data_IF_014384116134
#
_entry.id   IF_014384116134
#
_cell.length_a   1.000
_cell.length_b   1.000
_cell.length_c   1.000
_cell.angle_alpha   90.00
_cell.angle_beta   90.00
_cell.angle_gamma   90.00
#
_symmetry.space_group_name_H-M   'P 1'
#
loop_
_entity.id
_entity.type
_entity.pdbx_description
1 polymer ?
#
# COMPACT_ATOMS: atom_id res chain seq x y z
N UNK A 1 16.91 15.79 33.05
CA UNK A 1 17.81 15.06 32.76
C UNK A 1 18.05 13.94 33.77
N UNK A 2 17.85 14.16 35.25
CA UNK A 2 18.07 12.50 35.66
C UNK A 2 17.06 11.37 35.43
N UNK A 3 15.90 12.03 34.87
CA UNK A 3 14.61 10.90 34.65
C UNK A 3 15.12 9.72 33.60
N UNK A 4 16.26 10.11 32.72
CA UNK A 4 16.29 9.46 31.30
C UNK A 4 17.28 8.01 31.49
N UNK A 5 17.75 8.74 32.78
CA UNK A 5 19.10 7.48 33.16
C UNK A 5 18.82 6.64 34.16
N UNK A 6 17.31 6.70 34.82
CA UNK A 6 16.65 6.18 35.98
C UNK A 6 15.36 5.10 35.70
N UNK A 7 14.94 5.52 34.24
CA UNK A 7 13.91 4.58 33.79
C UNK A 7 14.61 3.51 33.07
N UNK A 8 13.70 2.39 33.06
CA UNK A 8 14.09 1.25 32.74
C UNK A 8 13.44 1.79 30.83
N UNK A 9 13.96 0.77 30.31
CA UNK A 9 13.62 1.27 28.29
C UNK A 9 12.42 0.44 28.10
N UNK A 10 12.02 -0.34 28.97
CA UNK A 10 10.59 -0.93 28.63
C UNK A 10 9.36 0.04 29.57
N UNK A 11 9.89 1.05 30.35
CA UNK A 11 9.10 1.71 30.72
C UNK A 11 8.78 2.88 29.74
N UNK A 12 9.64 3.47 29.05
CA UNK A 12 9.91 4.84 28.03
C UNK A 12 9.16 4.71 26.67
N UNK A 13 9.49 3.37 26.30
CA UNK A 13 8.90 3.16 25.05
C UNK A 13 7.30 2.83 25.66
N UNK A 14 7.12 2.29 26.51
CA UNK A 14 5.14 2.29 27.25
C UNK A 14 4.87 3.71 27.44
N UNK A 15 5.52 4.47 27.84
CA UNK A 15 5.27 5.68 28.39
C UNK A 15 5.19 7.11 26.57
N UNK A 16 6.31 6.90 26.21
CA UNK A 16 6.61 7.68 25.33
C UNK A 16 5.91 7.18 23.84
N UNK A 17 6.03 5.79 23.92
CA UNK A 17 5.39 5.32 22.35
C UNK A 17 4.40 4.93 22.02
N UNK A 18 3.54 5.25 23.22
CA UNK A 18 2.11 5.70 23.00
C UNK A 18 1.29 6.37 22.12
N UNK A 19 2.08 7.69 22.32
CA UNK A 19 1.81 8.58 20.92
C UNK A 19 2.36 8.98 19.68
N UNK A 20 3.59 7.87 19.48
CA UNK A 20 4.57 8.00 18.24
C UNK A 20 3.98 7.20 16.95
N UNK A 21 3.80 7.51 15.95
CA UNK A 21 3.38 6.44 14.96
C UNK A 21 4.66 6.24 14.10
N UNK A 22 5.14 5.56 14.32
CA UNK A 22 6.14 4.63 12.74
C UNK A 22 5.73 4.80 11.55
N UNK A 23 6.02 5.14 10.38
CA UNK A 23 5.50 5.13 8.96
C UNK A 23 6.58 4.94 8.42
N UNK A 24 6.88 3.47 7.62
CA UNK A 24 7.60 3.01 6.54
C UNK A 24 7.31 2.76 5.59
N UNK A 25 7.15 4.02 4.78
CA UNK A 25 6.78 3.42 3.17
C UNK A 25 7.77 2.69 2.33
N UNK A 26 7.14 1.91 1.88
CA UNK A 26 8.02 0.87 0.29
C UNK A 26 7.70 0.67 -0.78
N UNK A 27 7.97 0.34 -1.83
CA UNK A 27 7.48 0.00 -2.98
C UNK A 27 5.98 -1.12 -3.03
N UNK A 28 6.29 -2.12 -2.88
CA UNK A 28 5.62 -3.11 -2.32
C UNK A 28 4.42 -2.64 -1.29
N UNK A 29 5.13 -2.50 -0.42
CA UNK A 29 4.48 -2.61 1.10
C UNK A 29 4.91 -1.05 1.95
N UNK A 30 3.38 -0.62 2.53
CA UNK A 30 3.97 0.33 3.51
C UNK A 30 3.83 -0.35 5.05
N UNK A 31 4.85 0.05 5.82
CA UNK A 31 4.90 -0.31 7.09
C UNK A 31 4.09 0.84 8.32
N UNK A 32 3.27 0.68 9.28
CA UNK A 32 2.88 1.55 9.99
C UNK A 32 2.21 0.95 11.08
N UNK A 33 2.75 1.81 12.10
CA UNK A 33 2.61 1.15 13.64
C UNK A 33 3.05 1.93 14.67
N UNK A 34 2.44 1.91 15.66
CA UNK A 34 2.61 2.66 17.00
C UNK A 34 4.02 2.02 17.37
N UNK A 35 4.67 3.15 18.23
CA UNK A 35 6.37 3.02 18.68
C UNK A 35 6.24 1.71 19.66
N UNK A 36 5.27 1.30 20.52
CA UNK A 36 4.98 0.57 21.14
C UNK A 36 4.65 -0.68 20.60
N UNK A 37 4.35 -0.98 19.86
CA UNK A 37 3.65 -2.31 18.75
C UNK A 37 5.05 -2.92 18.66
N UNK A 38 4.84 -4.22 18.92
CA UNK A 38 6.06 -5.28 18.56
C UNK A 38 6.00 -5.21 17.03
N UNK A 39 4.57 -5.44 16.68
CA UNK A 39 4.56 -5.81 15.00
C UNK A 39 3.89 -4.55 14.19
N UNK A 40 4.25 -3.94 13.55
CA UNK A 40 3.40 -2.60 12.78
C UNK A 40 2.57 -4.09 11.84
N UNK A 41 1.30 -2.82 11.42
CA UNK A 41 0.85 -3.12 9.96
C UNK A 41 1.56 -3.64 8.93
N UNK A 42 1.97 -4.55 7.92
CA UNK A 42 1.87 -4.50 6.89
C UNK A 42 1.20 -4.40 5.83
N UNK A 43 1.34 -3.41 4.70
CA UNK A 43 -0.35 -3.15 3.92
C UNK A 43 0.39 -2.89 2.73
N UNK A 44 -0.27 -3.79 1.62
CA UNK A 44 -0.02 -3.54 0.09
C UNK A 44 0.22 -1.90 0.13
N UNK A 45 0.75 -1.15 -0.72
CA UNK A 45 0.94 0.19 -0.94
C UNK A 45 0.47 0.58 -2.08
N UNK A 46 -0.65 0.80 -2.10
CA UNK A 46 -1.48 0.39 -3.20
C UNK A 46 -3.23 1.42 -3.34
N UNK A 47 -3.28 1.74 -4.32
CA UNK A 47 -4.52 2.40 -4.33
C UNK A 47 -5.07 2.03 -5.62
N UNK A 48 -6.84 1.23 -5.41
CA UNK A 48 -7.35 1.54 -6.92
C UNK A 48 -8.55 3.09 -6.79
N UNK A 49 -8.03 3.59 -7.96
CA UNK A 49 -9.23 4.76 -8.49
C UNK A 49 -10.58 4.30 -9.29
N UNK A 50 -11.72 4.44 -9.31
CA UNK A 50 -12.47 4.52 -9.63
C UNK A 50 -12.77 5.42 -10.87
N UNK A 51 -12.41 4.53 -12.07
CA UNK A 51 -12.54 5.80 -13.72
C UNK A 51 -14.06 5.44 -13.92
N UNK A 52 -14.65 7.05 -14.04
CA UNK A 52 -15.48 7.33 -14.36
C UNK A 52 -15.30 7.16 -16.05
N UNK A 53 -16.47 6.67 -16.57
CA UNK A 53 -16.50 6.44 -17.90
C UNK A 53 -16.24 8.27 -18.76
N UNK A 54 -15.53 8.31 -19.47
CA UNK A 54 -15.35 9.69 -20.04
C UNK A 54 -16.56 10.44 -20.77
N UNK A 55 -17.38 11.13 -20.63
CA UNK A 55 -18.10 11.66 -21.14
C UNK A 55 -18.42 12.14 -22.97
N UNK A 56 -19.14 10.92 -23.49
CA UNK A 56 -18.37 10.42 -24.93
C UNK A 56 -18.97 9.36 -25.06
N UNK A 57 -19.20 8.69 -26.35
CA UNK A 57 -18.82 7.39 -27.16
C UNK A 57 -17.45 6.90 -26.85
N UNK A 58 -16.45 7.37 -26.10
CA UNK A 58 -15.03 7.09 -26.00
C UNK A 58 -14.79 5.85 -25.40
N UNK A 59 -14.67 4.80 -24.93
CA UNK A 59 -14.50 3.38 -24.64
C UNK A 59 -13.61 3.85 -23.57
N UNK A 60 -14.11 3.82 -22.50
CA UNK A 60 -12.95 3.90 -21.08
C UNK A 60 -11.67 3.26 -21.14
N UNK A 61 -10.83 3.34 -20.99
CA UNK A 61 -9.25 3.11 -21.02
C UNK A 61 -9.88 2.32 -20.29
N UNK A 62 -9.50 1.25 -20.72
CA UNK A 62 -8.85 -0.19 -20.01
C UNK A 62 -7.52 -0.34 -19.34
N UNK A 63 -7.32 0.51 -18.54
CA UNK A 63 -6.28 0.70 -17.36
C UNK A 63 -6.31 0.05 -16.47
N UNK A 64 -6.53 -1.23 -16.16
CA UNK A 64 -6.54 -1.96 -15.06
C UNK A 64 -5.49 -1.83 -13.90
N UNK A 65 -4.15 -1.32 -14.60
CA UNK A 65 -2.66 -1.08 -13.64
C UNK A 65 -2.08 0.26 -14.46
N UNK A 66 -1.90 1.15 -13.90
CA UNK A 66 -1.00 1.94 -14.16
C UNK A 66 0.29 2.02 -13.78
N UNK A 67 0.98 0.83 -13.38
CA UNK A 67 2.35 0.55 -13.44
C UNK A 67 2.65 0.75 -14.81
N UNK A 68 3.85 1.47 -14.65
CA UNK A 68 4.60 1.50 -16.44
C UNK A 68 4.80 0.63 -16.83
N UNK A 69 4.84 -0.17 -17.86
CA UNK A 69 5.29 -1.70 -18.10
C UNK A 69 7.01 -1.17 -18.45
N UNK A 70 8.18 -1.35 -18.37
CA UNK A 70 8.82 -1.22 -18.73
C UNK A 70 9.13 -1.85 -20.23
N UNK A 71 7.74 -1.77 -21.53
CA UNK A 71 7.62 -2.12 -22.56
C UNK A 71 8.87 -1.26 -23.53
N UNK A 72 9.90 -0.51 -23.21
CA UNK A 72 10.94 -0.64 -24.17
C UNK A 72 10.76 -1.75 -24.48
N UNK A 73 10.44 -1.95 -25.66
CA UNK A 73 10.49 -3.13 -26.65
C UNK A 73 11.96 -3.64 -26.48
N UNK A 74 12.10 -4.75 -26.11
CA UNK A 74 14.00 -4.99 -26.23
C UNK A 74 14.66 -5.09 -27.41
N UNK A 75 15.53 -4.20 -27.60
CA UNK A 75 16.10 -4.50 -29.13
C UNK A 75 16.52 -6.00 -29.14
N UNK A 76 16.80 -6.26 -30.41
CA UNK A 76 17.10 -7.42 -30.82
C UNK A 76 18.51 -8.27 -30.34
N UNK A 77 19.10 -6.88 -30.00
CA UNK A 77 21.02 -6.79 -29.25
C UNK A 77 20.55 -7.25 -27.70
N UNK A 78 19.24 -6.47 -27.34
CA UNK A 78 19.10 -6.88 -25.96
C UNK A 78 18.75 -8.03 -25.66
N UNK A 79 17.51 -8.38 -26.43
CA UNK A 79 17.45 -10.25 -26.80
C UNK A 79 18.59 -11.18 -26.87
N UNK A 80 19.60 -10.84 -27.46
CA UNK A 80 21.01 -11.76 -27.80
C UNK A 80 21.69 -11.87 -26.81
N UNK A 81 21.50 -10.15 -26.37
CA UNK A 81 22.66 -10.10 -24.77
C UNK A 81 21.87 -10.59 -23.50
N UNK A 82 20.69 -10.84 -23.16
CA UNK A 82 19.38 -11.61 -22.19
C UNK A 82 20.12 -13.25 -22.59
N UNK A 83 20.26 -13.74 -23.71
CA UNK A 83 20.10 -15.49 -24.06
C UNK A 83 21.46 -15.60 -23.56
N UNK A 84 22.27 -14.76 -24.14
CA UNK A 84 24.50 -15.37 -23.91
C UNK A 84 24.40 -15.06 -21.67
N UNK A 85 23.96 -13.57 -21.41
CA UNK A 85 23.78 -14.01 -20.11
C UNK A 85 22.93 -15.07 -19.55
N UNK A 86 21.75 -15.59 -19.92
CA UNK A 86 21.13 -16.85 -19.18
C UNK A 86 22.03 -17.72 -19.39
N UNK A 87 22.91 -18.31 -20.66
CA UNK A 87 23.47 -19.22 -21.00
C UNK A 87 24.99 -19.20 -19.53
N UNK A 88 25.54 -18.33 -19.27
CA UNK A 88 26.69 -17.73 -18.76
C UNK A 88 26.24 -18.57 -16.93
N UNK A 89 25.01 -17.45 -17.12
CA UNK A 89 24.45 -17.73 -15.58
C UNK A 89 23.98 -19.36 -15.21
N UNK A 90 23.40 -20.18 -16.29
CA UNK A 90 22.76 -21.15 -15.94
C UNK A 90 23.62 -22.38 -15.79
N UNK A 91 25.01 -22.37 -16.69
CA UNK A 91 26.31 -22.81 -16.45
C UNK A 91 27.44 -22.98 -15.27
N UNK A 92 27.52 -21.55 -14.81
CA UNK A 92 27.65 -21.05 -13.46
C UNK A 92 27.08 -21.31 -12.22
N UNK A 93 26.02 -21.37 -12.37
CA UNK A 93 24.70 -22.00 -11.28
C UNK A 93 24.61 -23.18 -11.74
N UNK A 94 24.92 -24.32 -12.67
CA UNK A 94 24.70 -25.47 -13.27
C UNK A 94 23.38 -25.74 -12.99
N UNK A 95 22.34 -24.89 -13.40
CA UNK A 95 20.94 -25.24 -13.82
C UNK A 95 21.30 -26.12 -14.85
N UNK A 96 20.71 -27.17 -15.32
CA UNK A 96 20.31 -28.02 -15.60
C UNK A 96 19.51 -27.30 -16.94
N UNK A 97 19.95 -27.23 -18.01
CA UNK A 97 19.18 -26.74 -19.51
C UNK A 97 18.03 -27.72 -19.84
N UNK A 98 17.28 -27.24 -20.31
CA UNK A 98 15.90 -27.93 -20.47
C UNK A 98 16.39 -29.30 -21.97
N UNK A 99 16.97 -28.73 -22.39
CA UNK A 99 17.81 -29.37 -23.77
C UNK A 99 18.71 -30.44 -23.81
N UNK A 100 19.09 -30.19 -22.06
CA UNK A 100 20.05 -31.73 -21.66
C UNK A 100 19.36 -32.47 -21.95
N UNK A 101 18.66 -33.44 -22.53
CA UNK A 101 18.41 -35.12 -22.77
C UNK A 101 20.05 -36.01 -21.93
N UNK A 102 20.00 -35.41 -20.91
CA UNK A 102 20.43 -36.64 -19.70
C UNK A 102 20.57 -37.97 -20.24
N UNK A 103 21.04 -38.40 -21.56
CA UNK A 103 21.04 -40.64 -21.98
C UNK A 103 21.51 -41.08 -21.09
N UNK A 104 21.98 -41.00 -19.60
CA UNK A 104 21.58 -41.64 -18.33
C UNK A 104 21.36 -41.63 -17.23
N UNK A 105 20.48 -40.77 -16.65
CA UNK A 105 19.59 -41.19 -15.76
C UNK A 105 18.23 -41.57 -15.47
N UNK A 106 18.34 -42.95 -14.80
CA UNK A 106 17.28 -44.07 -14.69
C UNK A 106 16.61 -44.16 -13.68
N UNK A 107 16.23 -42.19 -12.91
CA UNK A 107 15.48 -42.04 -12.35
C UNK A 107 14.24 -41.10 -12.90
N UNK A 108 12.93 -41.26 -13.15
CA UNK A 108 12.29 -40.30 -13.74
C UNK A 108 12.29 -39.10 -12.79
N UNK A 109 12.36 -37.71 -13.17
CA UNK A 109 12.55 -36.56 -13.17
C UNK A 109 11.13 -36.08 -12.85
N UNK A 110 10.72 -36.24 -11.37
CA UNK A 110 9.67 -35.94 -10.64
C UNK A 110 10.44 -34.48 -10.64
N UNK A 111 10.12 -33.41 -11.33
CA UNK A 111 10.04 -32.04 -11.59
C UNK A 111 8.57 -32.12 -10.61
N UNK A 112 8.74 -32.28 -9.50
CA UNK A 112 7.49 -31.45 -8.48
C UNK A 112 7.54 -29.81 -8.94
N UNK A 113 6.30 -28.80 -9.19
CA UNK A 113 6.43 -27.83 -9.32
C UNK A 113 6.31 -27.08 -7.81
N UNK A 114 7.83 -26.26 -7.90
CA UNK A 114 8.52 -26.00 -6.49
C UNK A 114 7.65 -24.66 -6.90
N UNK A 115 6.33 -24.95 -6.05
CA UNK A 115 5.71 -23.52 -5.76
C UNK A 115 6.19 -23.22 -4.76
N UNK A 116 6.57 -21.51 -5.16
CA UNK A 116 7.43 -21.03 -4.39
C UNK A 116 6.92 -21.20 -2.75
N UNK A 117 8.28 -20.88 -1.84
CA UNK A 117 8.13 -20.60 -0.56
C UNK A 117 7.16 -20.29 0.22
N UNK A 118 6.43 -21.41 0.64
CA UNK A 118 5.61 -21.30 1.62
C UNK A 118 6.04 -20.83 2.64
N UNK A 119 5.48 -19.51 3.34
CA UNK A 119 5.48 -19.18 4.18
C UNK A 119 4.68 -20.42 5.15
N UNK A 120 5.06 -20.81 5.83
CA UNK A 120 4.53 -21.80 6.82
C UNK A 120 3.77 -20.74 8.10
N UNK A 121 2.45 -20.39 7.03
CA UNK A 121 1.60 -19.67 8.23
C UNK A 121 0.40 -20.79 7.61
N UNK A 122 -0.37 -21.66 8.14
CA UNK A 122 -1.61 -22.62 7.96
C UNK A 122 -2.13 -22.11 7.21
N UNK A 123 -2.58 -21.86 5.61
CA UNK A 123 -3.20 -21.75 4.66
C UNK A 123 -4.70 -22.70 5.00
N UNK A 124 -5.43 -22.07 5.71
CA UNK A 124 -6.87 -22.64 5.71
C UNK A 124 -7.33 -22.07 4.57
N UNK A 125 -7.80 -23.31 3.43
CA UNK A 125 -8.04 -22.83 2.21
C UNK A 125 -9.26 -21.55 2.11
N UNK A 126 -8.74 -20.59 1.79
CA UNK A 126 -9.81 -18.95 1.94
C UNK A 126 -10.25 -18.85 0.42
N UNK A 127 -11.28 -19.17 0.36
CA UNK A 127 -11.75 -19.21 -0.86
C UNK A 127 -11.69 -17.60 -0.92
N UNK A 128 -11.20 -17.48 -1.84
CA UNK A 128 -10.25 -16.25 -3.11
C UNK A 128 -12.27 -15.48 -2.83
N UNK A 129 -11.94 -14.39 -2.26
CA UNK A 129 -13.29 -13.84 -2.01
C UNK A 129 -12.57 -11.83 -3.16
N UNK A 130 -13.69 -11.95 -4.01
CA UNK A 130 -13.56 -10.94 -4.75
C UNK A 130 -13.87 -9.63 -3.59
N UNK A 131 -13.24 -8.44 -3.42
CA UNK A 131 -13.64 -6.91 -3.02
C UNK A 131 -15.03 -6.48 -3.91
N UNK A 132 -16.03 -6.50 -2.95
CA UNK A 132 -17.00 -5.55 -2.76
C UNK A 132 -16.42 -4.01 -3.39
N UNK A 133 -17.13 -3.52 -4.46
CA UNK A 133 -16.34 -2.19 -4.90
C UNK A 133 -17.89 -1.24 -5.12
N UNK A 134 -18.77 -1.72 -4.26
CA UNK A 134 -20.10 -0.85 -4.27
C UNK A 134 -20.31 -0.91 -2.72
N UNK A 135 -20.76 0.72 -2.65
CA UNK A 135 -21.02 0.77 -1.43
C UNK A 135 -22.77 1.25 -1.38
N UNK A 136 -23.48 1.35 -0.24
CA UNK A 136 -24.83 2.13 -0.68
C UNK A 136 -24.81 3.56 -0.45
N UNK A 137 -25.56 4.11 -1.40
CA UNK A 137 -25.62 5.68 -1.53
C UNK A 137 -26.55 6.21 -0.75
N UNK A 138 -25.91 6.04 0.71
CA UNK A 138 -26.27 7.42 1.56
C UNK A 138 -26.47 8.75 1.07
N UNK A 139 -27.61 9.51 0.96
CA UNK A 139 -27.69 11.04 0.72
C UNK A 139 -27.84 11.31 2.21
N UNK A 140 -26.72 12.51 2.18
CA UNK A 140 -27.36 13.44 3.21
C UNK A 140 -28.33 14.46 2.98
N UNK A 141 -29.56 13.69 3.45
CA UNK A 141 -30.59 14.45 3.86
C UNK A 141 -30.43 15.95 4.00
N UNK A 142 -30.41 17.07 3.00
CA UNK A 142 -30.09 18.57 2.66
C UNK A 142 -31.01 19.45 3.99
N UNK A 143 -30.78 19.65 4.82
CA UNK A 143 -31.81 21.35 5.33
C UNK A 143 -32.57 20.90 6.29
N UNK A 144 -32.73 20.60 7.71
CA UNK A 144 -33.82 20.74 8.14
C UNK A 144 -33.90 22.26 8.39
N UNK A 145 -34.42 22.75 7.11
CA UNK A 145 -35.56 24.29 7.54
C UNK A 145 -36.30 24.16 8.83
N UNK A 146 -36.14 24.77 9.49
CA UNK A 146 -36.90 24.89 10.85
C UNK A 146 -38.17 25.52 10.52
N UNK A 147 -39.58 25.05 10.78
CA UNK A 147 -40.75 25.49 10.50
C UNK A 147 -41.90 25.19 11.08
N UNK A 148 -42.55 25.64 12.38
CA UNK A 148 -43.05 25.64 13.56
C UNK A 148 -44.59 25.27 13.16
N UNK A 149 -45.57 24.22 13.32
CA UNK A 149 -46.82 24.08 14.17
C UNK A 149 -47.69 23.56 12.75
N UNK A 150 -48.79 22.59 13.17
CA UNK A 150 -49.77 22.27 13.96
C UNK A 150 -50.33 20.76 13.68
N UNK A 151 -50.35 20.76 15.27
CA UNK A 151 -51.44 19.06 15.51
C UNK A 151 -53.03 19.13 14.84
N UNK A 152 -53.32 18.47 14.27
CA UNK A 152 -54.64 18.02 13.96
C UNK A 152 -54.81 16.59 13.37
N UNK A 153 -55.70 15.91 13.88
CA UNK A 153 -55.78 14.31 13.85
C UNK A 153 -56.34 13.80 13.04
N UNK A 154 -57.10 12.88 12.38
CA UNK A 154 -57.51 11.49 11.71
C UNK A 154 -57.39 11.52 10.51
N UNK A 155 -56.86 10.04 10.13
CA UNK A 155 -58.05 9.18 9.08
C UNK A 155 -57.23 8.72 7.75
N UNK A 156 -56.64 7.88 7.74
CA UNK A 156 -56.99 6.71 6.49
C UNK A 156 -55.87 6.45 5.46
N UNK A 157 -55.40 4.88 5.31
CA UNK A 157 -55.59 4.47 3.93
C UNK A 157 -53.93 3.98 3.19
N UNK A 158 -53.94 3.00 3.17
CA UNK A 158 -53.06 2.75 1.82
C UNK A 158 -51.36 2.74 1.94
N UNK A 159 -50.46 2.39 3.08
CA UNK A 159 -49.43 2.04 2.41
C UNK A 159 -48.97 0.87 1.24
N UNK A 160 -48.75 1.39 -0.07
CA UNK A 160 -47.71 1.24 -0.53
C UNK A 160 -46.93 0.90 -0.76
N UNK A 161 -46.19 -0.63 -0.48
CA UNK A 161 -44.74 -0.78 0.12
C UNK A 161 -43.88 -0.48 -1.15
N UNK A 162 -43.51 0.85 -1.44
CA UNK A 162 -42.70 1.63 -2.13
C UNK A 162 -41.61 1.00 -1.71
N UNK A 163 -41.19 -0.22 -1.88
CA UNK A 163 -39.73 -0.89 -2.07
C UNK A 163 -38.74 0.65 -2.96
N UNK A 164 -37.88 0.95 -1.63
CA UNK A 164 -36.79 2.05 -1.94
C UNK A 164 -35.97 1.21 -2.56
N UNK A 165 -35.66 1.79 -4.03
CA UNK A 165 -34.35 1.18 -4.78
C UNK A 165 -33.12 1.51 -4.12
N UNK A 166 -32.37 1.18 -3.54
CA UNK A 166 -31.11 1.10 -2.76
C UNK A 166 -30.35 1.30 -3.65
N UNK A 167 -30.10 2.71 -4.02
CA UNK A 167 -29.50 3.42 -5.31
C UNK A 167 -27.63 3.07 -4.43
N UNK A 168 -26.86 1.82 -5.56
CA UNK A 168 -25.57 1.24 -5.37
C UNK A 168 -24.68 2.32 -5.95
N UNK A 169 -23.43 2.68 -5.73
CA UNK A 169 -22.58 3.41 -6.03
C UNK A 169 -21.13 2.88 -5.79
N UNK A 170 -20.10 3.35 -6.80
CA UNK A 170 -18.91 2.65 -6.82
C UNK A 170 -18.37 3.67 -5.71
N UNK A 171 -17.44 2.79 -4.79
CA UNK A 171 -16.33 3.47 -3.93
C UNK A 171 -15.35 4.59 -4.94
N UNK A 172 -15.11 5.19 -3.99
CA UNK A 172 -13.99 6.52 -4.97
C UNK A 172 -12.69 5.66 -5.05
N UNK A 173 -12.79 5.37 -3.93
CA UNK A 173 -11.44 4.38 -3.81
C UNK A 173 -11.16 3.44 -2.89
N UNK A 174 -10.19 2.47 -3.27
CA UNK A 174 -10.21 0.95 -2.37
C UNK A 174 -8.49 1.04 -2.35
N UNK A 175 -7.92 0.88 -0.66
CA UNK A 175 -6.88 0.70 -0.51
C UNK A 175 -6.15 -0.87 -0.75
N UNK A 176 -4.81 -0.65 0.01
CA UNK A 176 -4.02 -1.88 0.35
C UNK A 176 -4.80 -3.35 -0.45
N UNK A 177 -4.75 -4.33 0.13
CA UNK A 177 -5.09 -5.87 -0.34
C UNK A 177 -6.67 -5.79 -0.69
N UNK A 178 -7.60 -5.02 -0.64
CA UNK A 178 -8.79 -4.78 -0.88
C UNK A 178 -8.50 -4.77 -2.60
N UNK A 179 -7.60 -3.95 -2.44
CA UNK A 179 -7.20 -3.10 -4.12
C UNK A 179 -6.88 -4.50 -5.07
N UNK A 180 -6.00 -5.10 -4.22
CA UNK A 180 -5.88 -6.00 -5.27
C UNK A 180 -6.36 -7.58 -6.07
N UNK A 181 -7.51 -7.07 -4.95
CA UNK A 181 -8.49 -8.35 -5.03
C UNK A 181 -9.96 -7.22 -5.82
N UNK A 182 -9.52 -6.29 -6.56
CA UNK A 182 -11.15 -6.22 -7.81
C UNK A 182 -10.48 -6.69 -8.74
N UNK A 183 -12.12 -7.43 -9.42
CA UNK A 183 -12.27 -8.05 -10.76
C UNK A 183 -11.51 -7.14 -11.38
N UNK A 184 -10.81 -7.69 -12.84
CA UNK A 184 -10.28 -7.09 -14.20
C UNK A 184 -11.60 -6.19 -14.90
N UNK A 185 -12.26 -7.09 -14.69
CA UNK A 185 -13.89 -6.46 -15.14
C UNK A 185 -14.69 -5.02 -14.86
N UNK A 186 -13.66 -4.59 -13.33
CA UNK A 186 -14.61 -3.36 -12.71
C UNK A 186 -13.62 -2.25 -13.00
N UNK A 187 -14.70 -0.82 -12.66
CA UNK A 187 -13.88 0.10 -13.84
C UNK A 187 -12.86 1.16 -13.12
N UNK A 188 -11.90 0.11 -12.44
CA UNK A 188 -10.91 0.54 -11.38
C UNK A 188 -9.40 0.70 -12.07
N UNK A 189 -8.73 1.98 -12.00
CA UNK A 189 -7.41 1.38 -12.13
C UNK A 189 -6.29 1.38 -10.65
N UNK A 190 -5.77 0.00 -10.76
CA UNK A 190 -4.69 0.23 -9.43
C UNK A 190 -3.12 0.89 -9.80
N UNK A 191 -2.51 1.86 -8.56
CA UNK A 191 -2.26 2.77 -8.80
C UNK A 191 -0.83 2.33 -7.54
N UNK A 192 0.68 3.00 -7.37
CA UNK A 192 1.59 2.83 -6.77
C UNK A 192 2.17 3.85 -6.46
N UNK A 193 2.09 4.60 -5.49
CA UNK A 193 2.57 5.81 -5.29
C UNK A 193 4.12 6.21 -5.42
N UNK A 194 4.72 4.95 -4.82
CA UNK A 194 6.21 4.59 -4.87
C UNK A 194 6.82 3.58 -5.95
N UNK A 195 7.62 3.72 -7.13
CA UNK A 195 8.26 3.01 -7.37
C UNK A 195 9.72 3.43 -7.31
N UNK A 196 10.80 1.82 -7.76
CA UNK A 196 11.74 1.44 -7.81
C UNK A 196 12.60 2.95 -6.33
N UNK A 197 12.05 2.89 -5.32
CA UNK A 197 13.08 3.78 -3.85
C UNK A 197 12.29 5.48 -4.47
N UNK A 198 11.47 5.62 -5.02
CA UNK A 198 11.22 7.39 -5.53
C UNK A 198 9.37 7.14 -5.89
N UNK A 199 9.41 8.74 -5.58
CA UNK A 199 7.52 8.70 -6.24
C UNK A 199 7.31 8.11 -7.68
N UNK A 200 6.44 7.38 -7.58
CA UNK A 200 5.90 6.88 -9.20
C UNK A 200 5.61 7.88 -9.93
N UNK A 201 6.47 8.85 -10.06
CA UNK A 201 5.60 10.28 -11.62
C UNK A 201 6.12 9.66 -12.81
N UNK A 202 4.70 9.95 -13.32
CA UNK A 202 4.83 9.78 -15.09
C UNK A 202 3.51 10.66 -15.26
N UNK A 203 3.98 10.31 -17.36
CA UNK A 203 2.75 11.53 -17.88
C UNK A 203 1.37 10.75 -17.39
N UNK A 204 1.19 10.04 -16.86
CA UNK A 204 -0.04 9.48 -16.46
C UNK A 204 -0.65 8.97 -15.06
N UNK A 205 0.55 9.78 -14.28
CA UNK A 205 0.66 9.63 -12.92
C UNK A 205 1.27 11.06 -12.67
N UNK A 206 0.91 12.03 -12.53
CA UNK A 206 1.73 13.19 -12.02
C UNK A 206 1.56 13.27 -10.61
N UNK A 207 2.81 14.24 -10.35
CA UNK A 207 3.26 13.91 -8.63
C UNK A 207 2.17 14.30 -7.96
N UNK A 208 1.24 15.49 -8.52
CA UNK A 208 0.07 15.98 -7.29
C UNK A 208 -1.04 14.31 -7.21
N UNK A 209 -1.39 13.43 -7.61
CA UNK A 209 -1.80 12.47 -7.85
C UNK A 209 -1.01 11.21 -6.71
N UNK A 210 0.22 11.51 -6.93
CA UNK A 210 1.26 10.74 -6.24
C UNK A 210 0.61 10.91 -4.55
N UNK A 211 0.85 12.89 -4.46
CA UNK A 211 0.82 12.85 -3.19
C UNK A 211 -0.78 12.84 -2.39
N UNK A 212 -1.69 12.75 -3.11
CA UNK A 212 -3.08 12.36 -2.71
C UNK A 212 -3.45 10.78 -2.56
N UNK A 213 -2.90 10.32 -3.65
CA UNK A 213 -2.33 9.22 -3.43
C UNK A 213 -1.85 8.24 -1.83
N UNK A 214 -1.06 9.02 -2.35
CA UNK A 214 0.00 8.69 -0.42
C UNK A 214 -0.95 8.91 0.70
N UNK A 215 -1.38 10.11 0.68
CA UNK A 215 -2.25 10.85 1.36
C UNK A 215 -3.50 10.07 1.91
N UNK A 216 -4.18 9.78 0.70
CA UNK A 216 -5.50 8.72 1.21
C UNK A 216 -4.83 7.36 1.23
N UNK A 217 -4.26 6.10 1.29
CA UNK A 217 -3.32 4.98 1.92
C UNK A 217 -3.26 5.26 3.48
N UNK A 218 -2.03 6.60 3.47
CA UNK A 218 -2.06 6.18 5.02
C UNK A 218 -2.89 6.71 6.26
N UNK A 219 -3.96 8.31 5.17
CA UNK A 219 -5.46 8.17 5.91
C UNK A 219 -6.27 7.19 6.28
N UNK A 220 -6.29 6.28 5.43
CA UNK A 220 -7.17 4.64 5.59
C UNK A 220 -6.00 4.09 6.56
N UNK A 221 -5.07 3.90 6.59
CA UNK A 221 -4.26 3.13 7.63
C UNK A 221 -4.55 3.70 8.64
N UNK A 222 -4.25 5.25 8.77
CA UNK A 222 -4.72 5.54 10.46
C UNK A 222 -5.99 5.48 10.55
N UNK A 223 -7.05 5.58 10.18
CA UNK A 223 -8.50 5.90 10.23
C UNK A 223 -8.56 3.94 10.42
N UNK A 224 -8.55 3.07 9.69
CA UNK A 224 -9.42 1.96 9.75
C UNK A 224 -8.15 0.93 10.78
N UNK A 225 -6.67 1.03 10.50
CA UNK A 225 -6.20 -0.09 11.11
C UNK A 225 -5.64 0.19 12.19
N UNK A 226 -5.24 1.52 12.56
CA UNK A 226 -4.60 2.39 13.74
C UNK A 226 -6.16 2.63 14.84
N UNK A 227 -7.23 2.45 14.10
CA UNK A 227 -7.72 3.85 14.71
C UNK A 227 -7.64 5.17 15.54
N UNK A 228 -7.07 5.56 14.75
CA UNK A 228 -6.38 6.92 14.70
C UNK A 228 -7.80 7.99 14.52
N UNK A 229 -7.89 8.33 14.92
CA UNK A 229 -9.13 9.56 14.29
C UNK A 229 -8.32 10.68 13.73
N UNK A 230 -8.95 11.48 12.91
CA UNK A 230 -8.65 12.54 12.14
C UNK A 230 -8.26 13.69 13.44
N UNK A 231 -9.69 14.07 14.64
CA UNK A 231 -9.69 14.63 15.53
C UNK A 231 -8.25 14.41 16.55
N UNK A 232 -7.71 13.28 16.86
CA UNK A 232 -6.85 13.10 17.28
C UNK A 232 -5.39 13.22 17.00
N UNK A 233 -4.90 13.42 15.70
CA UNK A 233 -4.00 13.41 14.67
C UNK A 233 -2.62 14.01 15.73
N UNK A 234 -2.86 15.38 16.06
CA UNK A 234 -2.49 16.04 16.80
C UNK A 234 -1.76 15.76 17.98
N UNK A 235 -2.70 14.54 18.94
CA UNK A 235 -2.13 14.27 20.02
C UNK A 235 -0.85 13.53 19.52
N UNK A 236 -0.22 13.10 18.63
CA UNK A 236 0.52 12.33 17.91
C UNK A 236 1.77 13.00 17.40
N UNK A 237 2.93 12.01 17.56
CA UNK A 237 4.08 12.31 16.53
C UNK A 237 4.40 11.46 15.76
N UNK A 238 5.34 11.08 14.40
CA UNK A 238 5.06 10.41 13.21
C UNK A 238 7.08 10.41 13.36
N UNK A 239 7.45 9.38 12.96
CA UNK A 239 8.73 8.87 12.85
C UNK A 239 8.61 8.52 11.36
N UNK A 240 9.03 9.01 10.76
CA UNK A 240 8.71 8.73 8.92
C UNK A 240 10.28 8.09 8.59
N UNK A 241 10.55 6.59 8.27
CA UNK A 241 11.41 5.81 8.12
C UNK A 241 11.67 5.87 6.62
N UNK A 242 12.37 6.99 5.73
CA UNK A 242 12.57 6.53 3.95
C UNK A 242 13.91 5.82 3.23
N UNK A 243 13.56 5.37 1.93
CA UNK A 243 14.92 4.32 1.64
C UNK A 243 16.17 5.47 1.81
N UNK A 244 17.16 5.13 1.56
CA UNK A 244 18.61 6.26 1.37
C UNK A 244 18.17 6.53 0.06
N UNK A 245 17.39 5.94 -0.87
CA UNK A 245 17.26 6.76 -2.39
C UNK A 245 16.47 8.12 -2.64
N UNK A 246 15.87 8.64 -1.46
CA UNK A 246 15.00 9.28 -1.45
C UNK A 246 15.53 10.86 -1.41
N UNK A 247 15.18 11.81 -2.29
CA UNK A 247 15.91 12.89 -2.46
C UNK A 247 15.30 13.81 -1.34
N UNK A 248 15.96 15.19 -1.08
CA UNK A 248 15.34 16.02 -0.08
C UNK A 248 13.71 16.79 -0.54
N UNK A 249 13.18 16.78 -1.87
CA UNK A 249 12.86 17.10 -2.31
C UNK A 249 11.43 16.12 -2.04
N UNK A 250 11.68 15.06 -2.32
CA UNK A 250 10.41 13.87 -1.84
C UNK A 250 10.39 14.03 -0.50
N UNK A 251 11.69 13.71 0.12
CA UNK A 251 11.49 13.80 1.78
C UNK A 251 10.23 15.16 2.18
N UNK A 252 11.07 16.32 1.93
CA UNK A 252 9.84 17.35 2.03
C UNK A 252 8.30 17.62 1.66
N UNK A 253 7.96 16.44 0.49
CA UNK A 253 6.62 16.36 0.31
C UNK A 253 6.13 15.14 0.78
N UNK A 254 6.73 14.46 1.61
CA UNK A 254 6.07 13.20 2.70
C UNK A 254 6.09 13.85 3.86
N UNK A 255 6.92 14.72 4.16
CA UNK A 255 6.68 15.44 5.59
C UNK A 255 5.76 16.69 5.55
N UNK A 256 5.44 16.83 4.41
CA UNK A 256 4.63 18.30 4.21
C UNK A 256 3.11 17.50 4.27
N UNK A 257 2.45 15.54 4.14
CA UNK A 257 1.48 14.76 4.11
C UNK A 257 1.42 15.14 5.47
N UNK A 258 2.47 14.61 5.86
CA UNK A 258 2.57 14.06 7.29
C UNK A 258 2.39 15.15 8.44
N UNK A 259 2.91 16.10 7.93
CA UNK A 259 2.64 17.20 9.23
C UNK A 259 1.27 18.46 9.10
N UNK A 260 0.71 18.86 7.87
CA UNK A 260 0.19 19.65 7.12
C UNK A 260 -1.38 18.72 6.75
N UNK A 261 -1.48 17.75 6.14
CA UNK A 261 -2.31 16.98 5.06
C UNK A 261 -2.64 16.22 6.85
N UNK A 262 -2.19 15.37 6.96
CA UNK A 262 -2.16 14.08 8.15
C UNK A 262 -2.53 14.91 9.36
N UNK A 263 -1.97 16.17 10.01
CA UNK A 263 -1.71 16.68 11.06
C UNK A 263 -1.46 15.99 12.13
N UNK A 264 -0.09 15.62 11.96
CA UNK A 264 0.74 15.16 13.29
C UNK A 264 1.52 16.49 14.29
N UNK A 265 1.44 16.25 15.37
CA UNK A 265 1.89 17.33 15.99
C UNK A 265 3.46 18.04 15.21
N UNK A 266 3.90 16.65 15.58
CA UNK A 266 5.91 16.81 14.86
C UNK A 266 5.64 15.56 14.16
N UNK A 267 7.04 15.82 13.40
CA UNK A 267 7.71 14.37 12.77
C UNK A 267 9.25 14.35 12.75
N UNK A 268 9.76 13.42 13.18
CA UNK A 268 11.48 12.62 12.65
C UNK A 268 11.42 12.26 11.61
N UNK A 269 12.07 12.08 10.90
CA UNK A 269 13.05 11.62 9.77
C UNK A 269 13.82 10.81 9.80
N UNK A 270 14.08 9.11 9.73
CA UNK A 270 15.36 8.33 9.88
C UNK A 270 15.23 7.79 8.32
N UNK A 271 16.50 7.54 8.29
CA UNK A 271 16.75 6.47 6.89
C UNK A 271 16.70 4.91 7.66
N UNK A 272 15.93 4.04 6.21
CA UNK A 272 16.24 2.82 6.90
C UNK A 272 17.05 2.19 7.20
N UNK A 273 18.26 2.10 6.40
CA UNK A 273 19.48 1.17 6.99
C UNK A 273 19.96 1.40 8.11
N UNK A 274 19.83 2.83 8.74
CA UNK A 274 20.35 3.28 10.28
C UNK A 274 18.96 2.84 11.13
N UNK A 275 17.61 2.74 10.94
CA UNK A 275 17.08 2.10 11.91
C UNK A 275 16.85 0.57 11.58
N UNK A 276 17.27 -0.07 10.59
CA UNK A 276 17.67 -1.34 11.05
C UNK A 276 18.78 -1.81 11.64
N UNK A 277 20.01 -0.86 11.45
CA UNK A 277 20.92 -1.01 12.72
C UNK A 277 20.67 -0.98 13.78
N UNK A 278 19.65 0.19 14.65
CA UNK A 278 19.11 0.36 15.77
C UNK A 278 18.29 -0.70 15.98
N UNK A 279 17.04 -0.71 15.22
CA UNK A 279 16.32 -2.18 15.45
C UNK A 279 17.04 -3.25 15.64
N UNK A 280 18.28 -3.55 15.18
CA UNK A 280 18.80 -4.89 15.54
C UNK A 280 19.93 -4.60 17.19
N UNK A 281 19.87 -3.55 17.57
CA UNK A 281 21.25 -3.55 18.66
C UNK A 281 22.71 -2.97 18.10
N UNK A 282 22.51 -2.50 16.90
CA UNK A 282 23.63 -3.06 16.61
C UNK A 282 24.73 -1.92 16.02
N UNK A 283 25.75 -1.36 17.14
CA UNK A 283 26.61 -0.12 16.45
C UNK A 283 27.31 -0.21 15.28
N UNK A 284 27.56 -0.66 14.41
CA UNK A 284 28.26 -0.93 13.53
C UNK A 284 27.94 -1.78 12.32
N UNK A 285 27.38 -2.01 11.56
CA UNK A 285 26.72 -2.84 10.56
C UNK A 285 27.02 -2.82 9.12
N UNK A 286 27.26 -3.44 8.46
CA UNK A 286 26.36 -3.48 7.13
C UNK A 286 25.50 -3.73 6.68
N UNK A 287 24.53 -2.61 6.55
CA UNK A 287 23.10 -3.20 6.00
C UNK A 287 22.62 -3.85 4.52
N UNK A 288 22.15 -4.57 4.18
CA UNK A 288 21.68 -5.10 2.90
C UNK A 288 20.66 -5.23 2.94
N UNK A 289 19.66 -4.29 2.32
CA UNK A 289 18.49 -4.09 2.32
C UNK A 289 17.65 -4.72 0.64
N UNK A 290 16.85 -5.90 0.73
CA UNK A 290 16.61 -6.46 -0.90
C UNK A 290 15.20 -6.30 -0.81
N UNK A 291 14.81 -5.04 -0.82
CA UNK A 291 13.69 -4.58 -1.18
C UNK A 291 12.82 -5.28 -2.63
N UNK A 292 11.67 -5.01 -3.38
CA UNK A 292 10.65 -5.30 -3.87
C UNK A 292 11.21 -4.73 -5.39
N UNK A 293 11.66 -4.00 -5.74
CA UNK A 293 12.14 -3.23 -6.68
C UNK A 293 13.60 -2.39 -6.44
N UNK A 294 14.15 -2.43 -5.61
CA UNK A 294 15.53 -1.61 -5.12
C UNK A 294 16.23 -2.63 -4.17
N UNK A 295 17.32 -2.88 -4.06
CA UNK A 295 18.29 -3.59 -3.18
C UNK A 295 19.45 -2.29 -2.94
N UNK A 296 19.75 -1.75 -1.41
CA UNK A 296 20.06 -0.67 -1.52
C UNK A 296 21.12 -1.62 -0.66
N UNK A 297 22.94 -0.90 -0.15
CA UNK A 297 23.73 -1.62 0.72
C UNK A 297 24.29 -0.43 1.34
N UNK A 298 24.70 -0.06 2.08
CA UNK A 298 25.09 0.58 3.16
C UNK A 298 25.93 -0.03 4.53
#
# INVERSE_FOLDING_TARGET
MEYLKTIVPSQLISERGSNIVVINPGSANVRMGSAHQQVPFNIPHCIARHVRPPTGDAAPPKMSVLDQMLNSEATPEQHSAREKAYDVIASVLKIPFLDEETENNSFPRKMGRVDGHNSYQNRTDTKFTWTNVVEKSSRPSSAAEWSDNKITEEESRVDNEEGGLDEYTFKDFICGQDALKISPTEPYCLRRPIRRGHFNVSQQYPLQQVLEDLFAIWDWILTDKLYILPADRNLYSAILVVPETFDTREIKELLSIVLRDLRFSSAVVHQEGLAAAFGNGLSTACVVNIGAQVTSVI
#
